data_IF_957812921487
#
_entry.id   IF_957812921487
#
_cell.length_a   1.000
_cell.length_b   1.000
_cell.length_c   1.000
_cell.angle_alpha   90.00
_cell.angle_beta   90.00
_cell.angle_gamma   90.00
#
_symmetry.space_group_name_H-M   'P 1'
#
loop_
_entity.id
_entity.type
_entity.pdbx_description
1 polymer ?
#
# COMPACT_ATOMS: atom_id res chain seq x y z
N UNK A 1 10.08 -6.34 7.46
CA UNK A 1 11.50 -6.15 6.38
C UNK A 1 12.79 -5.61 6.66
N UNK A 2 13.19 -6.06 7.58
CA UNK A 2 14.26 -6.01 8.06
C UNK A 2 15.07 -7.29 8.54
N UNK A 3 14.33 -8.49 9.20
CA UNK A 3 15.01 -9.72 9.89
C UNK A 3 14.72 -10.64 8.90
N UNK A 4 13.71 -10.90 8.49
CA UNK A 4 13.16 -11.92 7.72
C UNK A 4 13.32 -11.78 6.51
N UNK A 5 13.69 -11.14 5.78
CA UNK A 5 13.16 -10.89 4.30
C UNK A 5 14.54 -11.93 3.76
N UNK A 6 14.20 -13.08 3.03
CA UNK A 6 15.14 -13.54 2.06
C UNK A 6 16.15 -12.18 1.40
N UNK A 7 17.48 -12.52 1.52
CA UNK A 7 18.49 -12.05 0.32
C UNK A 7 18.26 -11.54 -0.82
N UNK A 8 18.12 -10.23 -1.48
CA UNK A 8 17.83 -10.07 -2.34
C UNK A 8 18.99 -10.70 -3.97
N UNK A 9 19.04 -11.08 -4.11
CA UNK A 9 20.27 -12.42 -4.89
C UNK A 9 19.90 -11.61 -6.53
N UNK A 10 19.10 -11.21 -6.85
CA UNK A 10 18.32 -11.35 -7.85
C UNK A 10 17.32 -10.10 -8.24
N UNK A 11 17.05 -9.75 -9.81
CA UNK A 11 16.51 -8.62 -9.83
C UNK A 11 14.81 -8.70 -9.26
N UNK A 12 14.65 -10.42 -10.02
CA UNK A 12 12.61 -10.80 -9.21
C UNK A 12 13.10 -10.91 -7.71
N UNK A 13 13.66 -11.28 -6.82
CA UNK A 13 14.05 -10.76 -5.94
C UNK A 13 13.53 -9.60 -5.59
N UNK A 14 14.32 -8.29 -5.45
CA UNK A 14 14.43 -7.02 -5.46
C UNK A 14 12.66 -6.27 -6.10
N UNK A 15 12.18 -6.99 -7.10
CA UNK A 15 11.09 -6.36 -7.70
C UNK A 15 10.15 -7.16 -6.51
N UNK A 16 9.72 -8.65 -5.78
CA UNK A 16 9.42 -9.32 -5.23
C UNK A 16 9.04 -8.25 -3.43
N UNK A 17 10.76 -8.07 -3.39
CA UNK A 17 10.71 -6.96 -1.71
C UNK A 17 10.22 -5.95 -2.17
N UNK A 18 10.32 -4.88 -3.09
CA UNK A 18 9.44 -4.35 -3.70
C UNK A 18 8.18 -4.13 -3.45
N UNK A 19 7.40 -4.51 -4.20
CA UNK A 19 6.01 -4.79 -4.02
C UNK A 19 5.65 -5.28 -2.67
N UNK A 20 6.45 -6.00 -2.08
CA UNK A 20 5.89 -6.42 -0.56
C UNK A 20 5.87 -5.01 0.36
N UNK A 21 7.05 -4.27 0.19
CA UNK A 21 7.07 -2.98 0.44
C UNK A 21 5.91 -1.85 0.69
N UNK A 22 5.72 -1.64 -0.73
CA UNK A 22 4.56 -1.09 -1.24
C UNK A 22 3.09 -1.63 -0.57
N UNK A 23 3.08 -2.43 -0.76
CA UNK A 23 1.74 -3.30 -0.06
C UNK A 23 1.79 -2.91 1.50
N UNK A 24 2.23 -3.15 2.81
CA UNK A 24 3.13 -3.20 3.33
C UNK A 24 2.54 -1.45 3.77
N UNK A 25 2.75 -0.54 2.84
CA UNK A 25 2.93 1.10 3.12
C UNK A 25 1.54 1.05 2.45
N UNK A 26 0.74 0.86 1.71
CA UNK A 26 -0.67 0.63 1.35
C UNK A 26 -1.48 0.32 2.88
N UNK A 27 -1.25 -1.05 3.02
CA UNK A 27 -1.99 -1.35 4.21
C UNK A 27 -1.68 -0.15 5.52
N UNK A 28 -0.92 0.91 5.88
CA UNK A 28 -0.83 1.27 6.56
C UNK A 28 -1.75 2.60 6.57
N UNK A 29 -0.96 3.22 4.99
CA UNK A 29 -1.85 4.33 4.36
C UNK A 29 -3.84 4.06 4.68
N UNK A 30 -4.15 3.19 4.30
CA UNK A 30 -5.60 2.68 4.36
C UNK A 30 -5.86 2.81 6.03
N UNK A 31 -4.69 2.82 7.24
CA UNK A 31 -5.00 2.92 8.78
C UNK A 31 -4.75 4.75 9.07
N UNK A 32 -3.81 5.52 8.78
CA UNK A 32 -3.71 7.05 8.57
C UNK A 32 -4.81 7.60 7.63
N UNK A 33 -5.14 7.29 6.61
CA UNK A 33 -5.78 7.97 5.93
C UNK A 33 -7.22 8.54 6.43
N UNK A 34 -7.61 7.49 7.62
CA UNK A 34 -9.05 7.86 8.37
C UNK A 34 -8.68 9.57 9.60
N UNK A 35 -7.09 9.00 10.03
CA UNK A 35 -7.05 9.79 11.40
C UNK A 35 -6.95 11.30 10.75
N UNK A 36 -6.67 11.70 9.19
CA UNK A 36 -6.38 12.55 8.66
C UNK A 36 -7.54 12.92 8.24
N UNK A 37 -8.78 12.61 7.83
CA UNK A 37 -10.08 12.56 7.49
C UNK A 37 -10.64 13.04 8.62
N UNK A 38 -10.40 13.30 10.05
CA UNK A 38 -10.77 13.61 11.13
C UNK A 38 -10.57 14.75 11.19
N UNK A 39 -8.83 14.88 11.24
CA UNK A 39 -8.00 16.54 11.71
C UNK A 39 -8.26 17.47 10.42
N UNK A 40 -8.74 16.93 9.12
CA UNK A 40 -9.19 18.29 8.43
C UNK A 40 -10.00 19.03 8.62
N UNK A 41 -10.25 20.34 8.81
CA UNK A 41 -11.30 21.74 8.69
C UNK A 41 -11.92 21.77 7.23
N UNK A 42 -10.93 21.40 6.37
CA UNK A 42 -11.36 22.15 5.11
C UNK A 42 -11.68 21.19 4.23
N UNK A 43 -12.90 21.17 3.77
CA UNK A 43 -13.91 20.14 3.48
C UNK A 43 -13.42 18.99 2.08
N UNK A 44 -13.02 20.04 1.10
CA UNK A 44 -12.83 19.55 -0.12
C UNK A 44 -11.11 19.07 0.10
N UNK A 45 -9.92 18.74 1.23
CA UNK A 45 -9.21 18.30 1.14
C UNK A 45 -9.71 17.05 2.28
N UNK A 46 -10.81 17.18 2.96
CA UNK A 46 -11.29 15.78 3.58
C UNK A 46 -11.93 14.95 2.44
N UNK A 47 -12.87 15.18 1.49
CA UNK A 47 -13.37 15.12 0.48
C UNK A 47 -12.30 14.10 -0.27
N UNK A 48 -10.82 14.58 -0.48
CA UNK A 48 -10.14 14.50 -1.43
C UNK A 48 -9.07 13.06 -0.79
N UNK A 49 -8.80 13.25 0.55
CA UNK A 49 -8.47 12.04 1.33
C UNK A 49 -9.28 10.76 1.31
N UNK A 50 -10.83 11.34 1.35
CA UNK A 50 -12.07 10.22 1.52
C UNK A 50 -11.80 9.64 0.02
N UNK A 51 -11.78 10.26 -0.91
CA UNK A 51 -11.93 9.61 -2.24
C UNK A 51 -10.19 8.80 -2.35
N UNK A 52 -9.23 8.96 -2.24
CA UNK A 52 -7.64 8.56 -1.81
C UNK A 52 -8.24 7.20 -1.55
N UNK A 53 -8.65 7.14 0.16
CA UNK A 53 -8.74 5.82 0.70
C UNK A 53 -9.70 5.16 -0.13
N UNK A 54 -10.55 5.18 -1.03
CA UNK A 54 -10.59 4.02 -1.73
C UNK A 54 -9.70 3.75 -2.98
N UNK A 55 -9.45 4.70 -3.49
CA UNK A 55 -7.94 4.25 -4.76
C UNK A 55 -6.88 3.65 -3.79
N UNK A 56 -6.31 3.98 -2.74
CA UNK A 56 -5.85 2.90 -1.79
C UNK A 56 -6.16 1.22 -1.47
N UNK A 57 -7.91 1.08 -0.97
CA UNK A 57 -8.41 -0.07 -1.20
C UNK A 57 -8.02 -0.96 -2.58
N UNK A 58 -8.33 -0.19 -3.65
CA UNK A 58 -8.24 -0.21 -4.98
C UNK A 58 -6.87 -1.15 -5.27
N UNK A 59 -6.70 0.24 -5.19
CA UNK A 59 -4.19 -0.64 -5.48
C UNK A 59 -4.01 -1.85 -4.32
N UNK A 60 -4.67 -1.89 -3.29
CA UNK A 60 -4.29 -3.05 -2.55
C UNK A 60 -4.63 -4.50 -3.31
N UNK A 61 -5.99 -3.86 -3.85
CA UNK A 61 -6.66 -5.08 -4.53
C UNK A 61 -6.14 -5.94 -5.95
N UNK A 62 -5.28 -4.65 -6.83
CA UNK A 62 -4.68 -5.14 -7.69
C UNK A 62 -2.93 -5.43 -7.52
N UNK A 63 -2.79 -4.77 -5.99
CA UNK A 63 -1.24 -5.89 -5.74
C UNK A 63 -1.67 -7.31 -5.38
N UNK A 64 -2.65 -7.83 -4.42
CA UNK A 64 -3.48 -9.06 -4.59
C UNK A 64 -3.05 -9.97 -5.95
N UNK A 65 -3.78 -9.02 -6.75
CA UNK A 65 -3.66 -9.94 -8.29
C UNK A 65 -2.55 -10.31 -8.71
N UNK A 66 -1.65 -9.06 -8.49
CA UNK A 66 0.19 -9.03 -8.40
C UNK A 66 0.48 -10.57 -7.99
N UNK A 67 0.88 -10.31 -6.69
CA UNK A 67 0.61 -11.62 -5.93
C UNK A 67 0.44 -12.86 -6.50
N UNK A 68 -0.43 -12.84 -6.57
CA UNK A 68 -1.44 -14.23 -7.67
C UNK A 68 -0.59 -14.54 -8.57
N UNK A 69 -0.72 -13.49 -9.55
CA UNK A 69 0.28 -13.73 -10.84
C UNK A 69 1.84 -14.24 -10.75
N UNK A 70 2.42 -13.86 -9.39
CA UNK A 70 3.44 -14.07 -8.99
C UNK A 70 3.89 -15.64 -8.36
N UNK A 71 2.73 -16.02 -8.27
CA UNK A 71 2.56 -17.52 -7.24
C UNK A 71 3.11 -17.08 -6.08
N UNK A 72 2.82 -15.77 -5.24
CA UNK A 72 3.14 -15.37 -3.63
C UNK A 72 1.62 -15.22 -3.23
#
# INVERSE_FOLDING_TARGET
MGLFSKDIKTMDDLLLHGLQDIYYAEQQITKALPKMIVQTTNRDLALGLKNHLEETNKQIERLDQVFKKLGK
#
